data_IF_174781700984
#
_entry.id   IF_174781700984
#
_cell.length_a   1.000
_cell.length_b   1.000
_cell.length_c   1.000
_cell.angle_alpha   90.00
_cell.angle_beta   90.00
_cell.angle_gamma   90.00
#
_symmetry.space_group_name_H-M   'P 1'
#
loop_
_entity.id
_entity.type
_entity.pdbx_description
1 polymer ?
#
# COMPACT_ATOMS: atom_id res chain seq x y z
N UNK A 1 20.18 -5.17 -23.22
CA UNK A 1 18.77 -4.43 -22.59
C UNK A 1 19.34 -4.36 -21.20
N UNK A 2 20.60 -3.11 -20.86
CA UNK A 2 20.37 -3.05 -19.71
C UNK A 2 19.35 -2.74 -18.76
N UNK A 3 18.49 -3.82 -17.70
CA UNK A 3 17.76 -3.53 -16.67
C UNK A 3 18.55 -2.84 -15.50
N UNK A 4 18.29 -1.24 -15.50
CA UNK A 4 18.40 -0.41 -14.13
C UNK A 4 17.07 -0.52 -13.27
N UNK A 5 17.18 -1.15 -12.49
CA UNK A 5 16.13 -1.52 -11.56
C UNK A 5 15.50 -0.16 -11.18
N UNK A 6 14.40 0.86 -11.25
CA UNK A 6 14.08 1.55 -10.64
C UNK A 6 13.19 1.52 -9.09
N UNK A 7 13.65 2.83 -8.74
CA UNK A 7 12.64 2.20 -7.30
C UNK A 7 11.54 3.55 -7.01
N UNK A 8 10.09 3.20 -7.29
CA UNK A 8 9.37 4.23 -7.57
C UNK A 8 8.22 3.82 -5.97
N UNK A 9 7.24 4.88 -5.18
CA UNK A 9 6.37 4.87 -4.80
C UNK A 9 4.93 4.23 -5.24
N UNK A 10 4.75 2.69 -4.94
CA UNK A 10 3.77 2.29 -5.64
C UNK A 10 2.37 2.85 -4.57
N UNK A 11 2.25 2.92 -3.17
CA UNK A 11 1.05 3.22 -2.43
C UNK A 11 1.56 4.70 -1.30
N UNK A 12 0.70 5.43 -0.89
CA UNK A 12 1.21 6.26 0.35
C UNK A 12 1.81 7.56 -0.09
N UNK A 13 1.30 8.44 0.31
CA UNK A 13 1.47 9.90 0.55
C UNK A 13 2.66 10.60 1.72
N UNK A 14 3.56 9.74 2.26
CA UNK A 14 4.22 10.32 2.78
C UNK A 14 3.50 10.91 4.38
N UNK A 15 2.99 11.29 4.75
CA UNK A 15 2.04 11.60 5.79
C UNK A 15 1.18 10.68 6.42
N UNK A 16 1.29 10.62 8.03
CA UNK A 16 0.90 9.58 8.81
C UNK A 16 -0.86 9.52 8.55
N UNK A 17 -1.78 9.07 8.45
CA UNK A 17 -2.85 8.89 8.07
C UNK A 17 -3.72 7.29 7.46
N UNK A 18 -4.88 7.08 8.02
CA UNK A 18 -5.36 6.00 7.20
C UNK A 18 -6.57 6.58 5.96
N UNK A 19 -6.10 7.18 5.03
CA UNK A 19 -6.92 7.56 3.86
C UNK A 19 -6.84 6.50 2.88
N UNK A 20 -7.86 6.41 2.44
CA UNK A 20 -8.21 5.00 1.37
C UNK A 20 -7.68 6.00 -0.10
N UNK A 21 -7.49 5.17 -1.53
CA UNK A 21 -7.25 6.25 -2.39
C UNK A 21 -6.08 5.56 -2.82
N UNK A 22 -6.12 5.78 -4.47
CA UNK A 22 -5.81 5.45 -5.46
C UNK A 22 -3.51 5.41 -5.24
N UNK A 23 -2.79 4.92 -5.32
CA UNK A 23 -1.32 5.37 -5.29
C UNK A 23 -0.79 6.26 -4.09
N UNK A 24 -0.08 7.60 -4.50
CA UNK A 24 0.00 8.28 -3.47
C UNK A 24 -1.13 8.80 -2.52
N UNK A 25 -2.52 8.92 -3.08
CA UNK A 25 -3.47 9.38 -2.59
C UNK A 25 -4.03 8.53 -1.59
N UNK A 26 -3.32 7.53 -1.16
CA UNK A 26 -3.40 6.69 0.38
C UNK A 26 -2.43 7.30 1.64
N UNK A 27 -3.20 6.89 2.41
CA UNK A 27 -2.42 6.97 3.49
C UNK A 27 -2.16 6.19 5.08
N UNK A 28 -1.29 5.78 5.18
CA UNK A 28 -0.52 4.52 6.05
C UNK A 28 -0.17 5.29 7.52
N UNK A 29 -0.06 4.57 8.31
CA UNK A 29 0.24 4.76 9.72
C UNK A 29 1.12 3.54 10.47
N UNK A 30 2.60 3.64 10.17
CA UNK A 30 3.93 2.65 10.73
C UNK A 30 3.30 1.03 10.27
N UNK A 31 3.09 0.97 8.65
CA UNK A 31 3.05 -0.06 8.32
C UNK A 31 4.32 -1.57 8.80
N UNK A 32 3.65 -2.21 9.22
CA UNK A 32 5.08 -3.56 9.61
C UNK A 32 5.14 -4.37 9.21
N UNK A 33 4.51 -5.00 7.97
CA UNK A 33 4.29 -6.32 7.54
C UNK A 33 3.73 -6.49 5.94
N UNK A 34 3.76 -6.95 5.35
CA UNK A 34 3.15 -7.16 3.68
C UNK A 34 3.11 -8.50 3.21
N UNK A 35 1.88 -9.21 2.50
CA UNK A 35 1.70 -10.18 2.08
C UNK A 35 1.25 -10.26 0.54
N UNK A 36 1.19 -11.51 0.03
CA UNK A 36 -0.03 -10.99 -1.46
C UNK A 36 0.16 -12.27 -1.70
N UNK A 37 -1.60 -12.51 -2.59
CA UNK A 37 -2.37 -13.34 -3.07
C UNK A 37 -2.36 -13.28 -4.88
N UNK A 38 -0.99 -12.84 -5.03
CA UNK A 38 -0.89 -12.51 -6.67
C UNK A 38 -1.72 -11.62 -7.15
N UNK A 39 -2.95 -11.25 -6.90
CA UNK A 39 -3.64 -10.03 -6.99
C UNK A 39 -4.01 -8.77 -6.53
N UNK A 40 -3.45 -9.07 -5.21
CA UNK A 40 -3.83 -7.98 -4.26
C UNK A 40 -2.45 -8.08 -2.93
N UNK A 41 -2.31 -6.63 -2.66
CA UNK A 41 -1.26 -6.75 -1.50
C UNK A 41 -1.94 -6.12 -0.16
N UNK A 42 -1.49 -7.18 0.87
CA UNK A 42 -2.29 -6.84 1.84
C UNK A 42 -1.24 -6.43 2.95
N UNK A 43 -1.42 -5.46 3.94
CA UNK A 43 -0.61 -4.95 4.62
C UNK A 43 -0.98 -4.09 6.21
N UNK A 44 -0.28 -4.56 7.33
CA UNK A 44 -0.59 -4.26 8.40
C UNK A 44 -0.08 -2.95 8.65
N UNK A 45 -1.35 -2.08 8.79
CA UNK A 45 -1.28 -0.75 9.13
C UNK A 45 -1.08 -0.33 10.80
N UNK A 46 -0.62 -0.36 11.14
CA UNK A 46 -0.24 -0.96 12.85
C UNK A 46 -0.70 -0.05 13.58
N UNK A 47 -0.58 1.31 13.49
CA UNK A 47 -1.04 1.97 14.26
C UNK A 47 -2.26 2.39 13.67
N UNK A 48 -3.09 2.57 12.80
CA UNK A 48 -4.49 2.81 12.43
C UNK A 48 -5.75 1.14 12.73
N UNK A 49 -4.51 -0.22 13.25
CA UNK A 49 -5.10 -1.05 13.73
C UNK A 49 -6.20 -2.10 12.56
N UNK A 50 -6.05 -1.22 11.28
CA UNK A 50 -6.09 -2.16 9.86
C UNK A 50 -5.25 -3.34 9.12
N UNK A 51 -6.11 -3.98 8.48
CA UNK A 51 -4.91 -4.48 7.36
C UNK A 51 -5.82 -3.77 6.01
N UNK A 52 -4.53 -3.17 5.39
CA UNK A 52 -5.15 -2.75 4.17
C UNK A 52 -4.75 -3.58 2.77
N UNK A 53 -6.25 -3.50 1.96
CA UNK A 53 -5.88 -4.24 0.93
C UNK A 53 -5.13 -3.39 -0.59
N UNK A 54 -4.69 -3.57 -1.37
CA UNK A 54 -3.88 -2.67 -2.91
C UNK A 54 -4.16 -4.02 -3.87
N UNK A 55 -4.87 -3.45 -4.79
CA UNK A 55 -5.27 -3.84 -6.03
C UNK A 55 -4.24 -4.30 -6.62
N UNK A 56 -3.29 -4.74 -6.99
CA UNK A 56 -2.08 -4.43 -7.83
C UNK A 56 -1.87 -4.03 -8.88
N UNK A 57 -3.00 -4.28 -9.78
CA UNK A 57 -3.31 -3.79 -11.73
C UNK A 57 -3.91 -2.47 -11.16
N UNK A 58 -4.17 -2.04 -10.11
CA UNK A 58 -4.75 -0.52 -10.14
C UNK A 58 -3.90 0.78 -9.16
N UNK A 59 -3.47 -0.05 -8.58
CA UNK A 59 -2.80 0.91 -7.21
C UNK A 59 -3.92 1.09 -6.04
N UNK A 60 -4.97 0.80 -6.62
CA UNK A 60 -6.26 0.68 -5.33
C UNK A 60 -5.91 0.64 -3.80
N UNK A 61 -6.09 1.04 -3.37
CA UNK A 61 -5.94 0.70 -1.67
C UNK A 61 -7.72 1.42 -0.89
N UNK A 62 -7.88 0.40 -0.23
CA UNK A 62 -9.07 -0.03 0.61
C UNK A 62 -8.43 -0.78 2.36
N UNK A 63 -9.48 -0.51 3.15
CA UNK A 63 -9.34 -1.35 4.59
C UNK A 63 -10.13 -2.52 3.73
N UNK A 64 -9.54 -3.25 4.28
CA UNK A 64 -9.78 -4.85 4.45
C UNK A 64 -10.61 -5.36 5.42
N UNK A 65 -9.98 -5.28 6.64
CA UNK A 65 -9.89 -5.62 8.18
C UNK A 65 -10.08 -4.13 8.88
#
# INVERSE_FOLDING_TARGET
>A
VSDNPEVTTFAGSGTAGSANGTGTAASFIKPSGITSDGTNLYIADSTNHTIRKIVISTGVVSTFA
#
